data_IF_096895246055
#
_entry.id   IF_096895246055
#
_cell.length_a   1.000
_cell.length_b   1.000
_cell.length_c   1.000
_cell.angle_alpha   90.00
_cell.angle_beta   90.00
_cell.angle_gamma   90.00
#
_symmetry.space_group_name_H-M   'P 1'
#
loop_
_entity.id
_entity.type
_entity.pdbx_description
1 polymer ?
#
# COMPACT_ATOMS: atom_id res chain seq x y z
N UNK A 1 9.89 52.45 -4.88
CA UNK A 1 10.32 51.75 -4.64
C UNK A 1 10.49 50.15 -5.22
N UNK A 2 11.49 50.28 -5.99
CA UNK A 2 11.61 49.48 -7.01
C UNK A 2 11.96 48.27 -6.49
N UNK A 3 10.91 47.45 -7.16
CA UNK A 3 11.53 45.87 -6.58
C UNK A 3 12.35 44.74 -7.12
N UNK A 4 13.38 44.74 -6.65
CA UNK A 4 14.57 43.53 -7.36
C UNK A 4 14.41 43.13 -8.67
N UNK A 5 14.88 42.99 -9.08
CA UNK A 5 14.39 41.78 -10.60
C UNK A 5 14.69 40.01 -10.03
N UNK A 6 15.07 40.13 -9.44
CA UNK A 6 15.55 38.67 -8.81
C UNK A 6 14.23 37.78 -7.81
N UNK A 7 13.52 38.97 -7.16
CA UNK A 7 12.67 38.40 -6.91
C UNK A 7 11.39 38.54 -7.79
N UNK A 8 11.25 39.15 -8.94
CA UNK A 8 10.46 39.06 -10.25
C UNK A 8 10.62 38.12 -10.82
N UNK A 9 12.03 37.35 -10.65
CA UNK A 9 12.10 35.92 -11.74
C UNK A 9 11.60 35.10 -10.66
N UNK A 10 11.56 35.28 -9.44
CA UNK A 10 11.50 33.81 -8.14
C UNK A 10 9.60 33.68 -8.89
N UNK A 11 8.74 34.60 -8.60
CA UNK A 11 7.33 34.98 -8.54
C UNK A 11 7.31 34.50 -9.69
N UNK A 12 7.89 34.76 -11.27
CA UNK A 12 7.59 34.16 -12.58
C UNK A 12 7.43 33.06 -12.76
N UNK A 13 8.75 32.26 -11.69
CA UNK A 13 9.14 30.81 -11.78
C UNK A 13 8.47 30.53 -10.95
N UNK A 14 7.63 30.43 -9.99
CA UNK A 14 6.66 30.32 -9.26
C UNK A 14 4.71 30.23 -10.31
N UNK A 15 5.04 31.18 -10.86
CA UNK A 15 4.02 31.17 -12.22
C UNK A 15 4.11 30.48 -13.01
N UNK A 16 5.35 30.22 -13.69
CA UNK A 16 5.06 29.68 -14.93
C UNK A 16 5.10 27.87 -14.45
N UNK A 17 4.59 27.31 -13.63
CA UNK A 17 3.83 26.24 -13.85
C UNK A 17 2.32 26.14 -13.72
N UNK A 18 1.48 27.06 -13.34
CA UNK A 18 0.03 27.81 -13.49
C UNK A 18 -0.47 28.03 -14.59
N UNK A 19 0.31 27.89 -15.59
CA UNK A 19 -0.58 28.41 -17.02
C UNK A 19 -0.13 27.55 -17.77
N UNK A 20 0.55 26.27 -17.93
CA UNK A 20 0.58 25.06 -18.71
C UNK A 20 -1.16 24.69 -19.32
N UNK A 21 -1.82 24.76 -20.10
CA UNK A 21 -3.36 24.06 -20.39
C UNK A 21 -3.18 22.63 -20.01
N UNK A 22 -3.94 22.41 -19.10
CA UNK A 22 -4.63 20.89 -19.39
C UNK A 22 -4.05 20.20 -20.75
N UNK A 23 -3.35 18.80 -21.19
CA UNK A 23 -3.74 18.13 -21.93
C UNK A 23 -5.32 17.86 -21.89
N UNK A 24 -5.26 17.43 -23.24
CA UNK A 24 -6.75 16.86 -23.74
C UNK A 24 -6.99 16.09 -22.24
N UNK A 25 -6.17 14.71 -22.61
CA UNK A 25 -6.32 13.66 -21.56
C UNK A 25 -6.20 14.24 -19.86
N UNK A 26 -5.51 15.36 -19.36
CA UNK A 26 -5.39 15.72 -18.01
C UNK A 26 -7.33 16.41 -17.38
N UNK A 27 -7.82 17.13 -18.20
CA UNK A 27 -8.96 17.85 -18.66
C UNK A 27 -9.64 16.45 -18.63
N UNK A 28 -9.57 15.31 -19.49
CA UNK A 28 -10.74 14.38 -19.63
C UNK A 28 -11.08 13.58 -18.06
N UNK A 29 -9.52 13.27 -17.06
CA UNK A 29 -9.04 12.91 -16.14
C UNK A 29 -9.85 13.63 -15.18
N UNK A 30 -9.69 14.70 -15.23
CA UNK A 30 -10.57 15.80 -14.22
C UNK A 30 -11.69 15.54 -13.94
N UNK A 31 -12.32 15.94 -15.23
CA UNK A 31 -13.56 15.89 -15.53
C UNK A 31 -14.12 14.71 -14.64
N UNK A 32 -13.53 13.79 -14.84
CA UNK A 32 -13.74 12.32 -14.16
C UNK A 32 -13.92 11.79 -12.97
N UNK A 33 -12.95 12.68 -12.27
CA UNK A 33 -13.12 12.34 -11.03
C UNK A 33 -13.64 13.53 -10.23
N UNK A 34 -14.38 14.62 -10.97
CA UNK A 34 -15.31 15.46 -10.02
C UNK A 34 -16.51 14.79 -10.33
N UNK A 35 -16.80 13.72 -11.05
CA UNK A 35 -18.32 12.94 -11.02
C UNK A 35 -18.58 12.40 -9.88
N UNK A 36 -19.70 12.50 -8.99
CA UNK A 36 -20.58 12.69 -7.56
C UNK A 36 -20.72 10.48 -7.75
N UNK A 37 -21.18 10.50 -8.80
CA UNK A 37 -22.12 9.24 -8.82
C UNK A 37 -21.52 8.00 -10.02
N UNK A 38 -21.41 6.97 -9.49
CA UNK A 38 -21.08 5.79 -10.53
C UNK A 38 -21.49 5.67 -12.11
N UNK A 39 -22.92 5.96 -11.91
CA UNK A 39 -23.81 6.10 -13.01
C UNK A 39 -23.22 7.64 -14.40
N UNK A 40 -22.67 8.47 -13.59
CA UNK A 40 -22.52 9.83 -14.45
C UNK A 40 -20.72 9.54 -14.53
N UNK A 41 -20.40 8.55 -13.65
CA UNK A 41 -18.68 8.51 -14.53
C UNK A 41 -19.02 6.98 -16.05
N UNK A 42 -20.31 5.75 -15.83
CA UNK A 42 -20.04 5.38 -16.89
C UNK A 42 -21.03 6.01 -17.93
N UNK A 43 -21.93 6.92 -17.73
CA UNK A 43 -22.36 7.70 -18.87
C UNK A 43 -21.08 8.65 -19.79
N UNK A 44 -19.80 8.97 -18.69
CA UNK A 44 -18.64 9.67 -19.73
C UNK A 44 -17.92 8.34 -20.42
N UNK A 45 -18.11 7.40 -20.28
CA UNK A 45 -17.28 5.96 -21.42
C UNK A 45 -17.01 6.77 -22.67
N UNK A 46 -17.85 7.62 -23.59
CA UNK A 46 -17.72 7.79 -24.66
C UNK A 46 -16.31 8.94 -24.98
N UNK A 47 -16.22 9.63 -23.67
CA UNK A 47 -15.43 11.07 -24.04
C UNK A 47 -13.93 10.37 -23.62
N UNK A 48 -13.85 9.16 -22.64
CA UNK A 48 -12.36 8.31 -21.84
C UNK A 48 -12.31 7.17 -23.43
N UNK A 49 -12.43 7.21 -24.50
CA UNK A 49 -12.30 6.26 -25.34
C UNK A 49 -11.54 6.56 -26.25
N UNK A 50 -10.86 7.71 -26.38
CA UNK A 50 -10.22 8.53 -27.59
C UNK A 50 -8.67 8.19 -26.84
N UNK A 51 -9.00 7.79 -25.30
CA UNK A 51 -7.58 8.19 -24.38
C UNK A 51 -7.54 6.48 -23.98
N UNK A 52 -8.00 5.81 -24.35
CA UNK A 52 -8.04 3.69 -23.80
C UNK A 52 -6.62 2.93 -24.14
N UNK A 53 -6.06 3.98 -25.25
CA UNK A 53 -5.07 2.94 -25.87
C UNK A 53 -3.64 4.06 -24.76
N UNK A 54 -3.95 4.73 -24.07
CA UNK A 54 -2.65 5.76 -23.60
C UNK A 54 -1.50 4.51 -22.87
N UNK A 55 -0.20 5.01 -23.05
CA UNK A 55 0.36 4.37 -22.66
C UNK A 55 0.54 4.32 -21.17
N UNK A 56 1.08 3.55 -20.02
CA UNK A 56 1.25 3.34 -18.64
C UNK A 56 1.80 4.96 -18.21
N UNK A 57 2.97 4.94 -18.71
CA UNK A 57 4.01 5.83 -18.31
C UNK A 57 2.96 7.75 -18.70
N UNK A 58 2.24 7.74 -19.84
CA UNK A 58 1.90 8.72 -20.12
C UNK A 58 0.83 8.89 -18.98
N UNK A 59 0.11 7.74 -18.78
CA UNK A 59 -1.09 8.00 -18.10
C UNK A 59 -0.75 8.14 -16.76
N UNK A 60 0.07 7.98 -15.93
CA UNK A 60 1.12 8.04 -14.67
C UNK A 60 1.55 9.26 -14.40
N UNK A 61 2.11 10.27 -16.00
CA UNK A 61 2.35 11.24 -15.58
C UNK A 61 0.96 12.38 -15.62
N UNK A 62 0.26 12.05 -16.66
CA UNK A 62 -1.38 12.59 -16.33
C UNK A 62 -1.71 12.83 -15.15
N UNK A 63 -1.81 11.48 -14.28
CA UNK A 63 -2.27 11.20 -13.02
C UNK A 63 -1.57 12.01 -12.22
N UNK A 64 -0.35 12.00 -12.16
CA UNK A 64 0.75 12.99 -11.39
C UNK A 64 0.42 14.39 -11.19
N UNK A 65 0.13 14.99 -12.75
CA UNK A 65 -0.43 16.43 -12.73
C UNK A 65 -2.03 16.84 -12.38
N UNK A 66 -2.57 16.04 -12.28
CA UNK A 66 -4.05 15.79 -11.73
C UNK A 66 -4.22 15.58 -10.17
N UNK A 67 -3.03 15.33 -9.10
CA UNK A 67 -3.02 15.12 -7.99
C UNK A 67 -3.27 16.33 -7.27
N UNK A 68 -3.68 16.46 -6.11
CA UNK A 68 -3.93 17.25 -5.09
C UNK A 68 -2.29 18.27 -4.92
N UNK A 69 -2.35 19.41 -4.85
CA UNK A 69 -1.02 20.11 -4.76
C UNK A 69 -1.32 20.60 -2.81
N UNK A 70 -1.05 20.02 -2.14
CA UNK A 70 -0.76 20.25 -0.63
C UNK A 70 -0.16 21.47 -0.33
N UNK A 71 -0.51 22.61 -0.01
CA UNK A 71 0.11 23.52 0.28
C UNK A 71 0.36 23.57 1.89
N UNK A 72 1.05 24.72 2.17
CA UNK A 72 2.42 24.90 3.58
C UNK A 72 2.72 24.51 4.17
N UNK A 73 3.74 24.93 5.03
CA UNK A 73 4.85 24.20 6.28
C UNK A 73 3.74 24.29 7.43
N UNK A 74 4.42 23.00 8.28
CA UNK A 74 4.28 22.33 9.59
C UNK A 74 3.13 20.95 9.61
N UNK A 75 3.01 20.49 10.48
CA UNK A 75 2.13 19.03 10.74
C UNK A 75 0.99 19.24 10.49
N UNK A 76 0.82 18.96 9.41
CA UNK A 76 -0.74 18.81 9.20
C UNK A 76 -1.89 17.53 9.59
N UNK A 77 -2.63 17.92 10.50
CA UNK A 77 -3.73 17.24 10.70
C UNK A 77 -4.88 16.92 9.82
N UNK A 78 -4.76 15.32 10.00
CA UNK A 78 -5.74 14.91 9.03
C UNK A 78 -6.74 14.12 9.57
N UNK A 79 -8.18 13.93 8.83
CA UNK A 79 -9.23 12.89 9.41
C UNK A 79 -9.80 11.93 8.59
N UNK A 80 -9.85 11.36 8.58
CA UNK A 80 -10.29 10.70 7.31
C UNK A 80 -11.25 9.34 7.97
N UNK A 81 -12.68 9.59 7.21
CA UNK A 81 -13.61 8.85 7.74
C UNK A 81 -13.70 7.34 6.84
N UNK A 82 -14.15 6.17 7.69
CA UNK A 82 -14.37 5.11 7.67
C UNK A 82 -15.59 4.42 8.09
N UNK A 83 -16.05 3.39 7.44
CA UNK A 83 -17.34 2.75 8.26
C UNK A 83 -17.23 2.30 8.95
N UNK A 84 -15.92 2.33 9.68
CA UNK A 84 -15.40 1.87 11.63
C UNK A 84 -15.55 3.09 12.18
N UNK A 85 -15.60 4.45 11.64
CA UNK A 85 -15.20 5.30 12.54
C UNK A 85 -14.58 6.70 11.94
N UNK A 86 -14.23 8.00 12.66
CA UNK A 86 -13.23 8.43 12.23
C UNK A 86 -11.28 8.14 12.56
N UNK A 87 -10.43 8.46 11.27
CA UNK A 87 -9.23 7.68 11.75
C UNK A 87 -8.58 9.31 12.14
N UNK A 88 -7.81 9.23 13.29
CA UNK A 88 -7.27 10.75 13.04
C UNK A 88 -5.42 10.73 12.92
N UNK A 89 -5.12 11.56 11.94
CA UNK A 89 -3.62 11.29 12.03
C UNK A 89 -2.59 12.55 11.30
N UNK A 90 -1.72 12.69 11.71
CA UNK A 90 -0.81 13.67 11.42
C UNK A 90 0.51 13.30 10.74
N UNK A 91 0.84 14.21 9.90
CA UNK A 91 1.89 14.68 9.23
C UNK A 91 2.57 15.45 9.09
N UNK A 92 3.82 15.28 9.45
CA UNK A 92 5.06 16.16 9.50
C UNK A 92 5.86 16.29 8.33
N UNK A 93 6.03 17.53 7.51
CA UNK A 93 6.74 17.59 6.14
C UNK A 93 8.17 18.03 6.99
N UNK A 94 8.77 17.52 5.81
CA UNK A 94 10.46 17.88 6.10
C UNK A 94 10.57 19.16 5.97
N UNK A 95 12.02 19.67 7.04
CA UNK A 95 12.39 20.82 6.74
C UNK A 95 12.93 21.64 5.36
N UNK A 96 12.36 22.94 5.03
CA UNK A 96 12.20 23.28 3.72
C UNK A 96 11.31 22.30 2.09
N UNK A 97 10.51 21.51 2.85
CA UNK A 97 9.76 21.03 1.90
C UNK A 97 9.15 21.72 0.96
N UNK A 98 9.78 21.32 -0.52
CA UNK A 98 9.07 21.52 -1.57
C UNK A 98 7.95 21.04 -2.19
N UNK A 99 7.18 21.31 -2.79
CA UNK A 99 5.59 20.61 -2.94
C UNK A 99 6.26 20.05 -4.86
N UNK A 100 6.93 20.88 -5.19
CA UNK A 100 7.22 20.65 -6.77
C UNK A 100 7.76 18.80 -6.52
N UNK A 101 8.80 18.71 -5.49
CA UNK A 101 9.36 17.06 -5.04
C UNK A 101 8.53 16.32 -4.34
N UNK A 102 8.55 14.89 -5.06
CA UNK A 102 7.88 13.87 -4.52
C UNK A 102 9.46 13.14 -3.37
N UNK A 103 8.65 13.23 -1.65
CA UNK A 103 8.99 12.52 -1.09
C UNK A 103 8.75 11.70 -0.48
N UNK A 104 9.80 10.57 -0.23
CA UNK A 104 9.83 9.12 0.65
C UNK A 104 8.49 9.45 2.23
N UNK A 105 7.53 8.24 2.38
CA UNK A 105 6.56 8.44 3.46
C UNK A 105 7.87 7.31 4.47
N UNK A 106 7.77 7.93 6.02
CA UNK A 106 7.85 6.84 7.17
C UNK A 106 6.32 6.88 7.71
N UNK A 107 5.36 5.80 7.73
CA UNK A 107 4.54 5.64 8.47
C UNK A 107 4.34 5.35 9.98
N UNK A 108 4.56 6.26 10.72
CA UNK A 108 5.18 5.65 12.23
C UNK A 108 4.20 5.27 13.21
N UNK A 109 4.15 4.18 13.42
CA UNK A 109 3.43 3.35 14.31
C UNK A 109 3.90 3.53 15.91
N UNK A 110 3.44 4.14 17.02
CA UNK A 110 3.94 3.92 18.51
C UNK A 110 2.74 2.50 19.49
N UNK A 111 3.04 2.62 20.51
CA UNK A 111 2.59 1.77 21.55
C UNK A 111 0.93 2.53 21.35
N UNK A 112 0.07 1.71 22.59
CA UNK A 112 -1.28 2.16 22.78
C UNK A 112 -1.02 3.25 22.87
N UNK A 113 -2.24 4.07 22.90
CA UNK A 113 -2.87 5.36 23.68
C UNK A 113 -2.04 6.21 22.97
N UNK A 114 -1.04 6.15 22.37
CA UNK A 114 -0.05 7.47 21.76
C UNK A 114 -0.76 8.03 20.75
N UNK A 115 -0.94 9.34 21.01
CA UNK A 115 -1.50 10.59 20.45
C UNK A 115 -0.59 10.53 18.92
N UNK A 116 -0.79 11.30 17.91
CA UNK A 116 -0.07 10.91 16.24
C UNK A 116 1.22 12.08 17.02
N UNK A 117 0.93 13.28 17.55
CA UNK A 117 1.86 14.53 18.17
C UNK A 117 2.98 13.47 18.35
N UNK A 118 2.78 12.80 19.66
CA UNK A 118 3.42 12.07 20.60
C UNK A 118 4.51 11.16 20.18
N UNK A 119 4.19 10.60 18.32
CA UNK A 119 4.38 10.07 17.56
C UNK A 119 5.68 10.64 16.71
N UNK A 120 5.52 11.73 16.41
CA UNK A 120 6.30 12.87 16.03
C UNK A 120 7.44 12.93 16.83
N UNK A 121 7.16 13.16 17.74
CA UNK A 121 8.26 13.38 18.96
C UNK A 121 9.38 12.73 19.36
N UNK A 122 9.10 12.06 18.56
CA UNK A 122 10.55 10.59 18.84
C UNK A 122 11.39 10.25 17.65
N UNK A 123 12.05 9.52 17.61
CA UNK A 123 13.32 9.01 16.77
C UNK A 123 12.68 9.73 15.18
N UNK A 124 11.40 9.03 14.67
CA UNK A 124 11.60 9.07 12.96
C UNK A 124 11.86 10.40 12.52
N UNK A 125 11.07 11.91 13.12
CA UNK A 125 10.83 13.03 12.48
C UNK A 125 12.84 13.97 13.26
N UNK A 126 12.63 13.40 14.29
CA UNK A 126 14.22 13.86 14.42
C UNK A 126 15.19 13.58 13.85
N UNK A 127 15.15 12.39 13.07
CA UNK A 127 16.39 11.56 12.29
C UNK A 127 16.00 11.82 11.05
N UNK A 128 14.61 11.59 10.24
CA UNK A 128 14.26 11.81 8.92
C UNK A 128 13.99 13.19 8.62
N UNK A 129 13.50 13.84 9.51
CA UNK A 129 12.91 15.47 8.88
C UNK A 129 13.24 16.11 7.95
N UNK A 130 14.55 15.83 7.53
CA UNK A 130 14.93 16.75 6.32
C UNK A 130 14.79 15.88 5.04
N UNK A 131 14.34 14.58 4.97
CA UNK A 131 14.14 13.56 4.00
C UNK A 131 13.40 12.76 3.80
N UNK A 132 12.10 12.38 4.69
CA UNK A 132 11.21 11.90 4.96
C UNK A 132 10.24 12.79 5.05
N UNK A 133 8.85 12.52 4.64
CA UNK A 133 7.33 12.68 4.89
C UNK A 133 7.24 11.58 6.19
N UNK A 134 7.12 12.39 7.32
CA UNK A 134 6.44 11.18 8.39
C UNK A 134 5.31 11.53 8.62
N UNK A 135 4.39 10.50 8.84
CA UNK A 135 2.87 10.09 9.01
C UNK A 135 3.14 9.20 10.20
N UNK A 136 2.34 9.92 11.55
CA UNK A 136 1.71 8.87 12.54
C UNK A 136 0.25 8.78 12.90
N UNK A 137 -0.27 8.12 13.16
CA UNK A 137 -1.87 7.89 13.31
C UNK A 137 -1.74 7.99 14.94
N UNK A 138 -3.35 8.63 15.35
CA UNK A 138 -3.69 7.89 16.78
C UNK A 138 -3.55 6.65 16.73
N UNK A 139 -2.90 5.94 18.02
CA UNK A 139 -2.97 4.63 18.65
C UNK A 139 -4.20 4.40 19.52
N UNK A 140 -4.93 3.39 19.14
CA UNK A 140 -5.61 2.97 20.42
C UNK A 140 -5.42 2.70 21.25
N UNK A 141 -6.36 2.33 22.12
CA UNK A 141 -6.03 2.01 23.71
C UNK A 141 -5.86 0.59 23.78
N UNK A 142 -5.43 -0.27 24.69
CA UNK A 142 -4.95 -1.60 24.79
C UNK A 142 -6.11 -2.78 24.85
N UNK A 143 -7.62 -2.09 25.59
CA UNK A 143 -9.06 -2.79 25.59
C UNK A 143 -9.79 -2.09 24.59
N UNK A 144 -9.47 -1.77 23.19
CA UNK A 144 -10.45 -1.08 22.36
C UNK A 144 -10.48 -2.54 21.67
N UNK A 145 -11.52 -2.01 20.52
CA UNK A 145 -11.64 -2.98 19.12
C UNK A 145 -10.38 -2.68 17.75
N UNK A 146 -9.77 -1.54 17.75
CA UNK A 146 -8.57 -1.35 16.65
C UNK A 146 -7.37 -1.89 17.41
N UNK A 147 -7.32 -2.15 18.63
CA UNK A 147 -6.53 -3.36 19.19
C UNK A 147 -6.74 -4.59 19.19
N UNK A 148 -7.90 -5.58 19.31
CA UNK A 148 -8.19 -6.64 19.43
C UNK A 148 -7.95 -6.88 17.89
N UNK A 149 -6.57 -7.46 17.52
CA UNK A 149 -6.46 -7.96 16.72
C UNK A 149 -7.12 -9.43 16.05
N UNK A 150 -7.89 -9.96 17.39
CA UNK A 150 -9.23 -10.58 16.72
C UNK A 150 -9.78 -9.72 16.13
N UNK A 151 -9.68 -8.41 16.38
CA UNK A 151 -10.74 -7.22 15.56
C UNK A 151 -10.08 -6.62 14.29
N UNK A 152 -9.09 -7.23 13.92
CA UNK A 152 -8.25 -6.34 12.68
C UNK A 152 -9.13 -5.67 11.55
N UNK A 153 -9.96 -5.77 11.73
CA UNK A 153 -11.48 -5.23 10.73
C UNK A 153 -11.40 -3.71 10.76
N UNK A 154 -11.09 -3.57 12.25
CA UNK A 154 -10.67 -1.35 12.37
C UNK A 154 -9.16 -1.05 11.65
N UNK A 155 -8.40 -2.04 12.08
CA UNK A 155 -6.69 -1.82 11.77
C UNK A 155 -6.55 -1.41 10.38
N UNK A 156 -7.24 -2.92 9.63
CA UNK A 156 -6.89 -2.76 8.10
C UNK A 156 -7.68 -1.49 7.77
N UNK A 157 -8.91 -1.41 7.82
CA UNK A 157 -9.72 -0.16 7.42
C UNK A 157 -9.28 1.15 7.80
N UNK A 158 -8.47 1.21 9.01
CA UNK A 158 -7.32 2.49 9.52
C UNK A 158 -6.36 2.54 8.51
N UNK A 159 -5.15 1.38 8.01
CA UNK A 159 -4.53 1.87 7.33
C UNK A 159 -4.47 1.80 5.74
N UNK A 160 -5.69 1.50 4.89
CA UNK A 160 -6.07 1.28 3.65
C UNK A 160 -6.66 3.19 3.78
N UNK A 161 -7.47 3.55 4.56
CA UNK A 161 -7.66 4.79 4.88
C UNK A 161 -6.99 5.74 4.58
N UNK A 162 -5.78 5.50 5.38
CA UNK A 162 -4.40 6.19 5.58
C UNK A 162 -3.54 6.33 3.90
N UNK A 163 -3.53 5.49 3.77
CA UNK A 163 -2.61 5.48 2.23
C UNK A 163 -2.96 5.83 1.41
N UNK A 164 -4.50 5.61 1.35
CA UNK A 164 -5.60 6.40 -0.03
C UNK A 164 -5.45 7.90 0.45
N UNK A 165 -5.22 8.46 1.26
CA UNK A 165 -5.51 10.16 1.86
C UNK A 165 -3.77 10.16 1.76
N UNK A 166 -2.73 9.72 2.02
CA UNK A 166 -1.50 10.21 2.16
C UNK A 166 -0.81 10.92 0.52
N UNK A 167 -1.31 10.38 -0.52
CA UNK A 167 -1.49 11.21 -1.93
C UNK A 167 -1.58 12.47 -1.72
N UNK A 168 -3.05 12.73 -0.97
CA UNK A 168 -3.56 14.11 -0.53
C UNK A 168 -3.29 15.08 0.43
N UNK A 169 -2.26 14.80 0.87
CA UNK A 169 -1.84 15.36 2.39
C UNK A 169 -0.62 15.64 1.75
N UNK A 170 0.06 15.37 0.74
CA UNK A 170 1.54 16.01 0.54
C UNK A 170 2.18 15.50 -0.74
N UNK A 171 3.00 15.64 -1.61
CA UNK A 171 3.65 15.27 -2.52
C UNK A 171 4.55 14.28 -2.58
N UNK A 172 3.95 13.00 -1.85
CA UNK A 172 4.48 11.40 -1.80
C UNK A 172 5.17 10.94 -3.30
N UNK A 173 6.03 10.37 -2.94
CA UNK A 173 6.94 9.28 -3.34
C UNK A 173 5.99 8.03 -3.25
N UNK A 174 5.00 7.20 -3.87
CA UNK A 174 4.41 6.33 -3.30
C UNK A 174 5.22 5.02 -3.90
N UNK A 175 5.45 5.24 -4.53
CA UNK A 175 6.53 3.81 -4.34
C UNK A 175 7.72 3.99 -3.14
N UNK A 176 8.10 4.94 -2.52
CA UNK A 176 8.70 4.57 -1.27
C UNK A 176 7.89 5.14 -0.01
N UNK A 177 6.88 4.30 0.25
CA UNK A 177 6.09 4.20 1.84
C UNK A 177 6.89 3.51 2.67
N UNK A 178 7.94 3.68 3.50
CA UNK A 178 8.03 2.36 4.43
C UNK A 178 6.66 2.52 5.88
N UNK A 179 6.55 1.70 6.18
CA UNK A 179 5.60 1.08 7.30
C UNK A 179 7.14 0.67 8.41
N UNK A 180 6.71 1.25 10.25
CA UNK A 180 7.10 1.15 11.07
C UNK A 180 6.63 1.26 12.46
N UNK A 181 7.06 0.64 13.42
CA UNK A 181 6.62 0.97 14.26
C UNK A 181 7.05 0.15 15.82
N UNK A 182 6.65 0.51 17.00
CA UNK A 182 7.18 0.10 17.99
C UNK A 182 6.16 -0.79 19.14
N UNK A 183 6.30 -2.08 19.61
CA UNK A 183 5.29 -2.89 20.42
C UNK A 183 3.97 -2.91 19.97
N UNK A 184 2.86 -1.96 20.24
CA UNK A 184 1.73 -2.55 19.22
C UNK A 184 1.77 -2.08 17.80
N UNK A 185 2.46 -1.11 17.79
CA UNK A 185 2.94 -0.06 16.28
C UNK A 185 3.34 -1.21 15.75
N UNK A 186 4.23 -1.67 16.31
CA UNK A 186 5.17 -3.01 15.68
C UNK A 186 4.40 -3.71 14.61
N UNK A 187 3.58 -4.28 15.91
CA UNK A 187 2.62 -5.21 14.93
C UNK A 187 1.64 -4.93 13.98
N UNK A 188 1.49 -3.76 13.95
CA UNK A 188 0.70 -3.30 12.70
C UNK A 188 1.49 -3.06 11.74
N UNK A 189 2.70 -2.64 11.93
CA UNK A 189 3.44 -2.40 10.90
C UNK A 189 3.68 -4.33 10.22
N UNK A 190 3.90 -5.37 10.75
CA UNK A 190 3.87 -6.35 10.41
C UNK A 190 2.33 -6.77 9.57
N UNK A 191 1.16 -6.29 10.07
CA UNK A 191 -0.06 -6.07 9.03
C UNK A 191 0.19 -5.15 8.13
N UNK A 192 0.34 -4.35 8.42
CA UNK A 192 0.46 -3.42 7.77
C UNK A 192 0.98 -3.33 5.88
N UNK A 193 2.33 -4.35 6.25
CA UNK A 193 3.01 -5.12 5.22
C UNK A 193 2.39 -6.22 4.69
N UNK A 194 1.61 -6.81 5.15
CA UNK A 194 1.18 -8.42 4.82
C UNK A 194 -0.36 -8.09 3.97
N UNK A 195 -0.96 -6.78 4.67
CA UNK A 195 -2.14 -6.21 3.67
C UNK A 195 -1.82 -5.74 2.70
N UNK A 196 -1.30 -4.47 2.67
CA UNK A 196 -0.89 -3.65 1.77
C UNK A 196 0.24 -3.62 1.39
N UNK A 197 1.32 -5.05 1.04
CA UNK A 197 2.20 -5.42 0.32
C UNK A 197 2.65 -4.97 -1.09
N UNK A 198 1.68 -4.20 -1.85
CA UNK A 198 1.68 -3.68 -3.15
C UNK A 198 1.98 -2.04 -2.85
N UNK A 199 1.98 -1.87 -1.39
CA UNK A 199 1.54 -0.26 -1.12
C UNK A 199 3.06 -0.45 -0.54
N UNK A 200 3.73 -1.18 0.34
CA UNK A 200 5.09 -0.72 0.95
C UNK A 200 6.01 -1.02 0.54
N UNK A 201 6.77 -0.22 0.64
CA UNK A 201 8.28 -0.45 0.21
C UNK A 201 9.19 -1.19 0.87
N UNK A 202 9.06 -1.10 2.31
CA UNK A 202 9.60 -1.93 3.38
C UNK A 202 8.77 -1.93 4.58
N UNK A 203 9.49 -2.55 5.69
CA UNK A 203 8.86 -2.72 7.08
C UNK A 203 9.78 -2.73 8.04
N UNK A 204 9.96 -2.02 9.48
CA UNK A 204 10.50 -2.52 10.28
C UNK A 204 9.65 -2.69 12.00
N UNK A 205 8.95 -3.59 11.75
CA UNK A 205 9.05 -4.23 13.36
C UNK A 205 9.71 -3.95 14.58
N UNK A 206 9.45 -3.53 15.54
CA UNK A 206 10.52 -3.11 16.62
C UNK A 206 9.43 -3.70 17.62
N UNK A 207 10.32 -4.65 18.49
CA UNK A 207 9.81 -5.37 19.88
C UNK A 207 8.82 -5.90 19.59
N UNK A 208 7.86 -6.82 18.62
CA UNK A 208 6.59 -7.40 18.84
C UNK A 208 7.15 -8.53 17.86
N UNK A 209 6.00 -9.69 17.75
CA UNK A 209 5.74 -10.33 16.48
C UNK A 209 4.43 -9.94 16.20
N UNK A 210 4.84 -10.59 14.46
CA UNK A 210 2.86 -11.26 13.62
C UNK A 210 2.01 -11.04 14.77
N UNK A 211 1.07 -10.22 14.66
CA UNK A 211 -0.34 -11.05 15.36
C UNK A 211 -0.79 -12.30 15.15
N UNK A 212 -1.43 -12.76 15.98
CA UNK A 212 -1.83 -14.18 16.28
C UNK A 212 -2.89 -14.64 15.17
N UNK A 213 -3.72 -13.54 14.40
CA UNK A 213 -4.37 -13.89 13.02
C UNK A 213 -4.01 -12.93 11.78
N UNK A 214 -2.13 -12.63 11.77
CA UNK A 214 -1.55 -12.71 10.65
C UNK A 214 -0.84 -14.40 10.59
N UNK A 215 -1.29 -14.89 10.38
CA UNK A 215 -1.32 -16.31 10.56
C UNK A 215 0.08 -17.09 8.97
N UNK A 216 0.76 -18.00 10.06
CA UNK A 216 1.97 -18.08 9.24
C UNK A 216 1.45 -17.94 7.54
N UNK A 217 0.91 -18.76 7.01
CA UNK A 217 -0.13 -18.19 5.61
C UNK A 217 0.53 -17.24 4.84
N UNK A 218 -0.08 -15.97 5.77
CA UNK A 218 -0.55 -15.06 5.42
C UNK A 218 1.37 -13.80 5.71
N UNK A 219 2.21 -14.30 5.89
CA UNK A 219 3.57 -14.10 5.72
C UNK A 219 3.78 -14.46 4.43
N UNK A 220 3.71 -15.02 3.78
CA UNK A 220 3.60 -15.16 2.40
C UNK A 220 3.49 -13.96 1.39
N UNK A 221 2.60 -13.20 1.90
CA UNK A 221 2.08 -12.03 1.20
C UNK A 221 3.25 -10.48 1.09
N UNK A 222 4.21 -11.27 1.63
CA UNK A 222 5.51 -10.34 1.88
C UNK A 222 6.23 -10.88 1.22
N UNK A 223 6.50 -11.93 -0.39
CA UNK A 223 6.71 -12.20 -1.11
C UNK A 223 7.93 -10.88 -1.53
N UNK A 224 7.41 -9.95 -1.59
CA UNK A 224 8.40 -8.24 -2.43
C UNK A 224 8.47 -6.99 -1.57
N UNK A 225 8.45 -7.09 -0.31
CA UNK A 225 8.04 -6.40 1.37
C UNK A 225 9.76 -6.51 1.94
N UNK A 226 10.83 -5.81 1.97
CA UNK A 226 11.74 -5.69 2.47
C UNK A 226 11.21 -6.07 3.96
N UNK A 227 11.90 -6.93 4.96
CA UNK A 227 11.54 -6.68 6.82
C UNK A 227 13.00 -6.07 7.01
N UNK A 228 12.73 -5.15 7.79
CA UNK A 228 14.12 -5.37 9.25
C UNK A 228 13.13 -5.37 10.26
N UNK A 229 13.47 -6.34 11.12
CA UNK A 229 12.91 -6.69 12.45
C UNK A 229 13.85 -6.84 13.83
N UNK A 230 13.44 -5.93 14.64
CA UNK A 230 14.57 -5.87 16.19
C UNK A 230 13.68 -6.36 17.01
N UNK A 231 14.53 -6.90 18.26
CA UNK A 231 13.87 -7.26 19.31
C UNK A 231 15.05 -7.49 20.06
N UNK A 232 14.38 -7.08 21.62
CA UNK A 232 15.40 -7.20 22.91
C UNK A 232 15.37 -9.02 22.74
N UNK A 233 16.83 -9.20 23.46
CA UNK A 233 16.64 -10.74 24.01
C UNK A 233 15.61 -11.21 25.68
N UNK A 234 15.92 -9.92 26.37
CA UNK A 234 15.35 -10.19 27.64
C UNK A 234 14.08 -9.29 27.47
N UNK A 235 12.71 -9.20 26.31
CA UNK A 235 12.03 -8.71 26.45
C UNK A 235 10.67 -9.65 27.13
N UNK A 236 10.28 -9.26 28.22
CA UNK A 236 9.02 -9.46 28.59
C UNK A 236 7.62 -9.17 28.30
N UNK A 237 7.45 -8.28 27.48
CA UNK A 237 6.39 -8.13 27.02
C UNK A 237 5.39 -8.37 25.87
N UNK A 238 6.73 -8.48 24.94
CA UNK A 238 6.50 -9.54 23.60
C UNK A 238 7.43 -10.21 23.28
N UNK A 239 7.16 -11.74 23.00
CA UNK A 239 8.01 -12.97 23.20
C UNK A 239 8.79 -12.55 22.17
N UNK A 240 10.25 -12.45 22.49
CA UNK A 240 11.27 -12.72 21.49
C UNK A 240 11.37 -14.02 20.44
N UNK A 241 10.77 -14.99 20.89
CA UNK A 241 10.36 -16.49 20.00
C UNK A 241 9.69 -16.14 18.88
N UNK A 242 8.65 -15.54 18.86
CA UNK A 242 7.60 -15.55 18.01
C UNK A 242 7.78 -14.66 16.87
N UNK A 243 8.92 -13.82 17.20
CA UNK A 243 9.95 -12.60 16.30
C UNK A 243 10.89 -13.80 15.56
N UNK A 244 11.39 -14.29 16.56
CA UNK A 244 12.76 -15.24 15.61
C UNK A 244 12.04 -16.66 14.59
N UNK A 245 10.52 -17.42 15.13
CA UNK A 245 10.35 -18.13 14.51
C UNK A 245 9.18 -17.48 12.82
N UNK A 246 9.02 -15.99 13.34
CA UNK A 246 8.20 -15.88 12.13
C UNK A 246 9.73 -14.84 11.03
N UNK A 247 10.63 -14.79 11.56
CA UNK A 247 12.15 -14.29 10.55
C UNK A 247 12.84 -15.54 10.38
N UNK A 248 12.57 -16.72 10.81
CA UNK A 248 12.97 -18.00 9.98
C UNK A 248 12.03 -18.55 9.08
N UNK A 249 10.87 -18.53 9.37
CA UNK A 249 9.85 -18.86 8.46
C UNK A 249 9.89 -17.94 7.50
N UNK A 250 10.20 -16.41 7.37
CA UNK A 250 10.38 -15.48 5.82
C UNK A 250 11.87 -16.30 5.18
N UNK A 251 12.93 -16.69 6.00
CA UNK A 251 14.21 -17.39 5.37
C UNK A 251 13.84 -17.98 4.65
N UNK A 252 12.83 -19.34 5.29
CA UNK A 252 12.93 -20.05 4.55
C UNK A 252 11.90 -20.13 3.46
N UNK A 253 11.27 -19.11 3.46
CA UNK A 253 9.82 -18.66 2.05
C UNK A 253 11.65 -17.94 0.99
N UNK A 254 12.71 -17.37 1.33
CA UNK A 254 13.70 -16.87 0.33
C UNK A 254 13.53 -15.71 0.41
N UNK A 255 12.70 -14.70 1.43
CA UNK A 255 12.09 -13.30 1.18
C UNK A 255 13.08 -12.94 1.79
N UNK A 256 13.13 -11.33 1.41
CA UNK A 256 14.19 -9.96 2.12
C UNK A 256 13.84 -9.97 3.40
N UNK A 257 14.91 -10.87 4.09
CA UNK A 257 13.95 -10.41 5.47
C UNK A 257 15.95 -10.00 6.38
N UNK A 258 15.47 -8.81 7.29
CA UNK A 258 16.77 -9.15 8.23
C UNK A 258 16.31 -9.01 9.63
N UNK A 259 16.75 -9.95 10.59
CA UNK A 259 16.39 -9.95 12.31
C UNK A 259 17.53 -9.75 12.86
N UNK A 260 17.69 -8.32 14.06
CA UNK A 260 18.52 -7.95 14.66
C UNK A 260 17.78 -8.32 16.02
N UNK A 261 18.69 -9.00 16.88
CA UNK A 261 18.38 -9.23 18.24
C UNK A 261 19.56 -8.13 19.38
N UNK A 262 19.37 -8.02 19.78
CA UNK A 262 19.66 -6.70 21.20
C UNK A 262 20.18 -7.73 22.37
N UNK A 263 21.31 -7.82 22.75
CA UNK A 263 21.64 -9.15 23.66
C UNK A 263 21.38 -8.48 25.01
N UNK A 264 20.35 -8.68 26.14
CA UNK A 264 20.41 -8.14 27.49
C UNK A 264 19.51 -7.23 26.91
N UNK A 265 18.40 -6.70 26.52
CA UNK A 265 17.73 -5.66 26.42
C UNK A 265 16.33 -5.98 26.28
N UNK A 266 15.24 -5.50 27.35
CA UNK A 266 13.79 -5.78 27.76
C UNK A 266 13.31 -5.21 26.11
N UNK A 267 11.77 -4.96 26.79
CA UNK A 267 10.98 -4.30 26.02
C UNK A 267 11.13 -2.58 25.72
N UNK A 268 12.12 -2.49 25.63
CA UNK A 268 12.34 -0.72 25.09
C UNK A 268 12.56 -0.51 23.68
N UNK A 269 12.90 0.77 23.01
CA UNK A 269 13.56 1.58 22.29
C UNK A 269 14.90 0.86 22.03
N UNK A 270 14.78 0.23 20.35
CA UNK A 270 16.20 -0.23 19.59
C UNK A 270 17.31 1.11 19.44
N UNK A 271 17.12 1.88 20.39
CA UNK A 271 18.31 3.33 19.81
C UNK A 271 19.60 2.99 19.17
N UNK A 272 20.08 1.98 19.69
CA UNK A 272 21.34 1.69 18.95
C UNK A 272 21.28 0.72 17.64
N UNK A 273 20.51 0.79 17.21
CA UNK A 273 20.15 0.35 15.80
C UNK A 273 19.39 1.17 14.76
N UNK A 274 19.34 2.41 15.35
CA UNK A 274 18.67 3.94 14.33
C UNK A 274 19.80 4.02 13.51
N UNK A 275 20.97 3.91 13.24
CA UNK A 275 21.95 4.21 12.45
C UNK A 275 21.73 3.14 11.35
N UNK A 276 21.60 1.88 11.85
CA UNK A 276 21.36 0.98 10.46
C UNK A 276 20.50 0.85 10.04
N UNK A 277 19.08 0.81 10.89
CA UNK A 277 17.91 1.00 10.15
C UNK A 277 17.74 2.38 9.37
N UNK A 278 18.17 3.53 9.74
CA UNK A 278 18.15 4.69 8.56
C UNK A 278 19.00 4.02 7.61
N UNK A 279 19.85 3.66 7.46
CA UNK A 279 20.83 3.10 6.23
C UNK A 279 19.72 2.06 5.07
N UNK A 280 19.48 1.36 6.25
CA UNK A 280 19.24 0.21 5.76
C UNK A 280 17.70 0.66 4.79
N UNK A 281 17.03 1.56 5.12
CA UNK A 281 15.92 1.97 4.87
C UNK A 281 16.08 2.80 3.30
N UNK A 282 17.13 3.50 3.06
CA UNK A 282 17.68 4.25 2.20
C UNK A 282 18.14 3.56 0.66
N UNK A 283 16.71 4.11 -0.56
CA UNK A 283 16.78 3.52 -1.69
C UNK A 283 15.64 2.46 -2.01
N UNK A 284 14.67 2.04 -0.82
CA UNK A 284 13.86 0.70 -0.65
C UNK A 284 12.44 1.52 -1.63
N UNK A 285 12.48 0.61 -2.25
CA UNK A 285 11.05 0.42 -3.02
C UNK A 285 10.03 -0.19 -3.12
N UNK A 286 8.99 -0.23 -3.19
CA UNK A 286 7.95 -1.26 -3.59
C UNK A 286 8.22 -1.88 -4.98
N UNK A 287 7.55 -3.19 -5.07
CA UNK A 287 7.82 -3.26 -6.78
C UNK A 287 6.70 -3.25 -7.08
N UNK A 288 6.56 -2.55 -8.39
CA UNK A 288 5.62 -2.21 -9.12
C UNK A 288 5.35 -3.32 -10.30
N UNK A 289 4.16 -3.88 -10.37
CA UNK A 289 3.37 -5.12 -11.74
C UNK A 289 4.42 -6.04 -11.67
N UNK A 290 4.99 -7.06 -10.10
CA UNK A 290 5.09 -8.00 -10.44
C UNK A 290 4.99 -9.20 -11.13
N UNK A 291 5.72 -9.92 -11.93
CA UNK A 291 5.58 -11.37 -12.56
C UNK A 291 4.77 -12.33 -11.38
N UNK A 292 5.20 -12.53 -10.38
CA UNK A 292 4.59 -13.43 -9.71
C UNK A 292 3.83 -12.55 -8.44
N UNK A 293 2.55 -13.09 -7.44
CA UNK A 293 1.72 -13.00 -6.82
C UNK A 293 1.62 -14.19 -5.82
N UNK A 294 1.58 -13.38 -4.02
CA UNK A 294 1.02 -14.46 -3.70
C UNK A 294 0.16 -13.74 -2.74
N UNK A 295 -1.39 -14.25 -2.40
CA UNK A 295 -2.17 -12.97 -1.98
C UNK A 295 -3.06 -14.45 -1.36
N UNK A 296 -2.73 -14.60 0.22
CA UNK A 296 -3.44 -15.43 1.69
C UNK A 296 -4.82 -14.02 1.97
N UNK A 297 -5.62 -13.95 1.78
CA UNK A 297 -7.22 -13.84 2.21
C UNK A 297 -6.96 -13.20 3.86
N UNK A 298 -6.82 -12.78 4.71
CA UNK A 298 -6.41 -12.48 5.53
C UNK A 298 -8.54 -12.85 6.30
N UNK A 299 -8.88 -11.98 5.41
CA UNK A 299 -10.62 -12.23 5.81
C UNK A 299 -11.07 -11.34 4.58
N UNK A 300 -12.46 -12.00 4.79
CA UNK A 300 -13.61 -11.75 3.70
C UNK A 300 -13.91 -10.18 3.94
N UNK A 301 -14.21 -9.88 5.34
CA UNK A 301 -15.04 -8.85 5.61
C UNK A 301 -14.45 -7.17 5.40
N UNK A 302 -13.07 -7.60 5.46
CA UNK A 302 -11.72 -6.75 5.05
C UNK A 302 -12.02 -5.61 3.68
N UNK A 303 -11.71 -4.08 3.60
CA UNK A 303 -11.97 -3.29 2.70
C UNK A 303 -10.75 -3.61 1.60
N UNK A 304 -9.66 -4.23 1.75
CA UNK A 304 -8.80 -4.91 0.89
C UNK A 304 -9.15 -5.81 0.37
N UNK A 305 -9.33 -5.88 -1.01
CA UNK A 305 -9.74 -7.36 -1.68
C UNK A 305 -8.56 -7.65 -2.61
N UNK A 306 -7.77 -6.61 -3.42
CA UNK A 306 -6.62 -6.58 -4.78
C UNK A 306 -5.42 -6.55 -4.16
N UNK A 307 -4.46 -7.38 -4.61
CA UNK A 307 -3.29 -7.68 -4.12
C UNK A 307 -2.64 -7.53 -5.02
N UNK A 308 -1.52 -6.40 -5.88
CA UNK A 308 -1.02 -5.99 -7.33
C UNK A 308 -2.00 -6.28 -8.02
N UNK A 309 -2.27 -7.25 -9.09
CA UNK A 309 -2.69 -7.36 -10.60
C UNK A 309 -4.21 -8.36 -9.87
N UNK A 310 -4.07 -9.00 -8.94
CA UNK A 310 -5.26 -9.95 -8.90
C UNK A 310 -6.60 -9.50 -7.70
N UNK A 311 -7.53 -9.35 -8.02
CA UNK A 311 -8.28 -9.02 -6.62
C UNK A 311 -9.96 -9.90 -6.55
N UNK A 312 -9.25 -10.58 -5.40
CA UNK A 312 -10.43 -11.52 -5.00
C UNK A 312 -12.15 -10.85 -4.42
N UNK A 313 -12.91 -10.90 -5.54
CA UNK A 313 -14.35 -9.87 -4.73
C UNK A 313 -15.45 -11.28 -4.30
N UNK A 314 -15.21 -12.46 -4.73
CA UNK A 314 -16.30 -13.62 -3.53
C UNK A 314 -15.69 -14.40 -3.42
N UNK A 315 -15.79 -15.87 -2.48
CA UNK A 315 -15.36 -16.57 -1.93
C UNK A 315 -15.24 -17.15 -0.15
N UNK A 316 -14.73 -17.63 0.03
CA UNK A 316 -15.16 -18.04 1.56
C UNK A 316 -13.68 -18.07 2.29
N UNK A 317 -13.30 -17.44 3.27
CA UNK A 317 -12.49 -16.97 4.10
C UNK A 317 -11.54 -18.71 4.57
N UNK A 318 -12.03 -19.24 5.14
CA UNK A 318 -11.56 -20.19 5.25
C UNK A 318 -12.93 -21.74 5.80
N UNK A 319 -11.93 -23.09 5.12
CA UNK A 319 -12.68 -24.12 5.91
C UNK A 319 -11.98 -25.19 6.08
N UNK A 320 -12.79 -25.80 6.91
CA UNK A 320 -11.67 -27.18 7.50
C UNK A 320 -11.27 -28.03 6.72
N UNK A 321 -10.35 -28.67 6.18
CA UNK A 321 -9.84 -29.59 5.41
C UNK A 321 -10.62 -30.93 6.10
N UNK A 322 -9.62 -32.01 5.32
CA UNK A 322 -10.23 -33.31 5.58
C UNK A 322 -9.21 -34.13 6.71
N UNK A 323 -8.20 -33.49 6.74
CA UNK A 323 -7.19 -33.76 7.74
C UNK A 323 -7.13 -32.90 8.83
N UNK A 324 -8.40 -32.42 8.92
CA UNK A 324 -8.27 -31.29 10.11
C UNK A 324 -8.11 -30.01 10.68
N UNK A 325 -6.97 -29.47 9.75
CA UNK A 325 -6.70 -28.54 9.05
C UNK A 325 -7.21 -27.38 8.57
N UNK A 326 -7.10 -25.78 8.72
CA UNK A 326 -7.62 -24.71 8.27
C UNK A 326 -6.90 -24.65 6.98
N UNK A 327 -7.88 -24.56 5.55
CA UNK A 327 -8.03 -23.95 4.56
C UNK A 327 -7.85 -22.90 4.51
N UNK A 328 -7.32 -21.81 3.86
CA UNK A 328 -7.66 -20.59 3.90
C UNK A 328 -7.58 -20.24 2.48
N UNK A 329 -8.71 -18.88 2.12
CA UNK A 329 -8.29 -18.43 0.80
C UNK A 329 -7.10 -17.68 0.15
N UNK A 330 -6.97 -18.18 -0.78
CA UNK A 330 -5.86 -17.56 -1.85
C UNK A 330 -5.52 -17.60 -3.01
N UNK A 331 -4.82 -16.51 -3.53
CA UNK A 331 -4.23 -16.85 -4.79
C UNK A 331 -3.00 -16.94 -4.92
N UNK A 332 -2.16 -17.62 -5.82
CA UNK A 332 -0.69 -17.83 -6.10
C UNK A 332 -0.86 -17.59 -7.71
N UNK A 333 -0.08 -16.44 -8.54
CA UNK A 333 -0.19 -16.04 -9.66
C UNK A 333 1.10 -15.47 -10.39
N UNK A 334 1.38 -16.55 -11.31
CA UNK A 334 2.61 -15.80 -12.26
C UNK A 334 2.21 -15.51 -13.64
N UNK A 335 3.36 -14.79 -14.39
CA UNK A 335 2.89 -14.17 -15.33
C UNK A 335 4.16 -14.64 -16.18
N UNK A 336 4.11 -15.35 -17.74
CA UNK A 336 5.46 -16.05 -18.50
C UNK A 336 4.85 -15.40 -19.89
N UNK A 337 5.59 -14.54 -20.21
CA UNK A 337 5.06 -14.02 -21.53
C UNK A 337 3.44 -13.48 -21.70
N UNK A 338 2.58 -13.81 -22.25
CA UNK A 338 1.32 -13.20 -22.30
C UNK A 338 0.25 -14.47 -21.38
N UNK A 339 0.79 -15.80 -20.93
CA UNK A 339 0.36 -16.37 -20.14
C UNK A 339 0.08 -16.15 -18.66
N UNK A 340 -0.94 -15.94 -17.75
CA UNK A 340 -1.32 -16.35 -16.82
C UNK A 340 -1.44 -17.62 -16.12
N UNK A 341 -0.69 -18.08 -15.02
CA UNK A 341 -1.30 -19.22 -14.28
C UNK A 341 -1.61 -18.84 -13.09
N UNK A 342 -2.78 -18.98 -12.36
CA UNK A 342 -3.53 -18.69 -10.91
C UNK A 342 -3.64 -20.32 -10.45
N UNK A 343 -3.42 -20.38 -9.25
CA UNK A 343 -3.71 -21.61 -8.07
C UNK A 343 -4.10 -20.84 -7.30
N UNK A 344 -5.61 -20.85 -7.05
CA UNK A 344 -6.91 -20.33 -5.88
C UNK A 344 -7.34 -21.40 -4.94
N UNK A 345 -7.33 -20.67 -3.85
CA UNK A 345 -8.11 -21.88 -3.62
C UNK A 345 -9.44 -20.92 -2.82
N UNK A 346 -10.76 -21.15 -2.37
CA UNK A 346 -11.89 -21.00 -1.92
C UNK A 346 -11.94 -19.74 -2.43
N UNK A 347 -11.70 -18.92 -3.52
CA UNK A 347 -12.13 -17.68 -4.47
C UNK A 347 -13.13 -18.49 -5.55
N UNK A 348 -13.97 -17.71 -5.25
CA UNK A 348 -15.71 -17.72 -6.27
C UNK A 348 -15.51 -16.62 -7.83
N UNK A 349 -14.57 -15.61 -6.91
CA UNK A 349 -14.78 -14.65 -8.51
C UNK A 349 -13.18 -14.09 -7.88
N UNK A 350 -12.89 -13.78 -9.26
CA UNK A 350 -11.38 -12.94 -9.02
C UNK A 350 -11.25 -11.93 -10.48
N UNK A 351 -11.18 -10.97 -10.31
CA UNK A 351 -10.52 -10.10 -11.41
C UNK A 351 -8.76 -10.13 -11.21
N UNK A 352 -8.28 -10.11 -12.58
CA UNK A 352 -6.89 -9.83 -12.60
C UNK A 352 -7.05 -8.61 -13.85
N UNK A 353 -6.34 -7.99 -13.48
CA UNK A 353 -6.10 -6.37 -13.48
C UNK A 353 -4.30 -6.31 -14.75
N UNK A 354 -4.38 -5.63 -15.71
CA UNK A 354 -3.82 -6.16 -16.64
C UNK A 354 -3.08 -4.38 -16.93
N UNK A 355 -1.72 -4.30 -17.96
CA UNK A 355 -1.22 -3.11 -17.84
C UNK A 355 0.01 -3.79 -19.09
N UNK A 356 0.40 -2.87 -20.34
CA UNK A 356 1.50 -3.26 -20.80
C UNK A 356 3.06 -3.58 -20.08
N UNK A 357 2.83 -3.29 -18.97
CA UNK A 357 4.22 -3.75 -17.84
C UNK A 357 3.62 -5.19 -17.91
N UNK A 358 2.90 -5.86 -17.79
CA UNK A 358 2.60 -7.21 -17.30
C UNK A 358 2.87 -8.15 -18.27
N UNK A 359 1.82 -7.65 -19.81
CA UNK A 359 1.58 -8.78 -20.83
C UNK A 359 1.62 -7.75 -21.91
N UNK A 360 2.10 -8.26 -23.19
CA UNK A 360 1.72 -7.60 -24.53
C UNK A 360 -0.27 -7.24 -24.63
N UNK A 361 -0.56 -6.61 -24.49
CA UNK A 361 -2.29 -5.93 -25.06
C UNK A 361 -2.73 -6.03 -25.98
N UNK A 362 -1.92 -6.03 -27.59
CA UNK A 362 -1.91 -6.22 -28.68
C UNK A 362 -1.87 -7.68 -29.00
N UNK A 363 -1.46 -8.57 -27.96
CA UNK A 363 -1.76 -10.08 -28.48
C UNK A 363 -2.61 -10.99 -27.77
N UNK A 364 -3.29 -12.09 -28.02
CA UNK A 364 -4.13 -12.52 -27.07
C UNK A 364 -3.36 -13.29 -25.42
N UNK A 365 -3.89 -12.83 -24.05
CA UNK A 365 -3.82 -13.49 -23.19
C UNK A 365 -4.40 -14.51 -22.92
N UNK A 366 -3.79 -15.62 -22.03
CA UNK A 366 -4.25 -16.74 -21.88
C UNK A 366 -4.21 -17.12 -20.26
N UNK A 367 -5.23 -16.96 -19.34
CA UNK A 367 -5.26 -17.31 -17.89
C UNK A 367 -6.23 -18.71 -17.95
N UNK A 368 -4.93 -19.13 -17.69
CA UNK A 368 -5.37 -20.93 -16.97
C UNK A 368 -5.46 -20.36 -15.19
N UNK A 369 -5.89 -21.27 -14.79
CA UNK A 369 -6.82 -21.43 -13.13
C UNK A 369 -6.95 -22.30 -12.81
N UNK A 370 -6.29 -23.36 -11.65
CA UNK A 370 -6.08 -24.48 -11.23
C UNK A 370 -5.90 -25.30 -12.65
N UNK A 371 -5.17 -24.98 -13.26
CA UNK A 371 -4.80 -26.18 -14.40
C UNK A 371 -6.09 -26.21 -15.42
N UNK A 372 -7.39 -25.20 -15.37
CA UNK A 372 -7.99 -25.46 -16.41
C UNK A 372 -7.80 -23.39 -16.97
N UNK A 373 -7.86 -23.59 -18.55
CA UNK A 373 -7.58 -22.51 -19.49
C UNK A 373 -9.40 -21.86 -19.12
N UNK A 374 -9.44 -20.39 -18.74
CA UNK A 374 -10.61 -19.50 -18.12
C UNK A 374 -10.55 -18.38 -18.80
N UNK A 375 -9.80 -18.08 -19.63
CA UNK A 375 -9.60 -16.88 -20.69
C UNK A 375 -8.46 -17.18 -21.63
N UNK A 376 -8.94 -17.06 -22.73
CA UNK A 376 -7.94 -16.67 -23.97
C UNK A 376 -8.83 -15.36 -24.87
N UNK A 377 -7.85 -14.44 -24.99
CA UNK A 377 -8.38 -13.39 -26.31
C UNK A 377 -7.85 -12.22 -25.93
N UNK A 378 -8.20 -11.54 -26.91
CA UNK A 378 -7.52 -9.88 -26.51
C UNK A 378 -8.33 -8.90 -25.38
N UNK A 379 -7.35 -8.47 -24.55
CA UNK A 379 -7.89 -7.64 -23.72
C UNK A 379 -7.64 -5.81 -23.82
N UNK A 380 -9.11 -5.57 -24.10
CA UNK A 380 -8.80 -3.76 -24.81
C UNK A 380 -8.51 -3.29 -23.50
N UNK A 381 -7.41 -2.49 -23.59
CA UNK A 381 -7.46 -1.27 -22.28
C UNK A 381 -8.29 -0.69 -22.35
N UNK A 382 -8.42 0.15 -21.53
CA UNK A 382 -9.62 1.07 -21.11
C UNK A 382 -9.21 2.27 -20.19
N UNK A 383 -8.92 3.37 -20.13
CA UNK A 383 -8.79 4.44 -19.43
C UNK A 383 -9.80 4.61 -18.17
N UNK A 384 -11.33 4.38 -18.45
CA UNK A 384 -12.28 4.40 -17.45
C UNK A 384 -11.33 3.31 -16.01
N UNK A 385 -11.13 2.13 -16.63
CA UNK A 385 -10.90 0.92 -15.39
C UNK A 385 -9.61 1.56 -15.04
N UNK A 386 -7.98 2.00 -15.47
CA UNK A 386 -7.16 2.94 -14.79
C UNK A 386 -7.79 3.95 -13.99
N UNK A 387 -9.06 4.94 -14.52
CA UNK A 387 -9.66 5.77 -13.35
C UNK A 387 -9.96 5.21 -12.27
N UNK A 388 -11.05 4.22 -12.17
CA UNK A 388 -11.60 3.08 -11.58
C UNK A 388 -11.04 3.18 -9.67
N UNK A 389 -9.58 2.81 -10.60
CA UNK A 389 -8.48 2.11 -9.20
C UNK A 389 -7.87 3.29 -8.85
N UNK A 390 -7.46 4.49 -9.66
CA UNK A 390 -6.70 5.67 -9.30
C UNK A 390 -7.64 6.23 -8.29
N UNK A 391 -8.88 6.34 -8.70
CA UNK A 391 -10.14 7.04 -7.44
C UNK A 391 -9.82 6.21 -6.77
N UNK A 392 -9.97 5.10 -6.11
CA UNK A 392 -9.98 4.21 -5.06
C UNK A 392 -8.71 4.52 -4.32
N UNK A 393 -7.30 4.58 -4.78
CA UNK A 393 -6.35 4.30 -4.15
C UNK A 393 -5.38 5.50 -4.48
N UNK A 394 -5.52 6.85 -5.26
CA UNK A 394 -4.87 8.21 -5.28
C UNK A 394 -3.55 7.40 -5.67
N UNK A 395 -3.14 6.42 -6.07
CA UNK A 395 -1.95 6.45 -6.23
C UNK A 395 -1.43 6.36 -7.68
N UNK A 396 -1.05 7.35 -8.26
CA UNK A 396 -0.68 7.62 -9.75
C UNK A 396 0.09 6.24 -10.16
N UNK A 397 0.99 5.42 -9.65
CA UNK A 397 2.13 4.47 -9.97
C UNK A 397 1.10 2.83 -10.40
N UNK A 398 0.06 3.24 -9.53
CA UNK A 398 -0.59 1.72 -9.15
C UNK A 398 -1.43 1.48 -10.22
N UNK A 399 -1.37 1.37 -12.09
CA UNK A 399 -2.04 2.22 -12.91
C UNK A 399 -2.52 0.74 -13.49
N UNK A 400 -2.99 0.53 -13.50
CA UNK A 400 -3.83 -0.88 -14.70
C UNK A 400 -5.13 -0.11 -15.38
N UNK A 401 -4.32 -0.79 -16.98
CA UNK A 401 -5.62 -0.33 -17.98
C UNK A 401 -6.37 -1.39 -18.30
N UNK A 402 -6.45 -2.29 -17.88
CA UNK A 402 -7.25 -3.63 -18.50
C UNK A 402 -7.82 -4.87 -17.54
N UNK A 403 -8.57 -5.22 -17.68
CA UNK A 403 -9.13 -6.49 -16.54
C UNK A 403 -10.02 -7.64 -17.21
N UNK A 404 -9.88 -8.72 -16.59
CA UNK A 404 -10.57 -9.70 -17.08
C UNK A 404 -11.23 -10.55 -15.68
N UNK A 405 -12.67 -10.58 -15.70
CA UNK A 405 -13.69 -11.15 -14.52
C UNK A 405 -13.56 -12.42 -14.89
N UNK A 406 -13.40 -13.40 -13.98
CA UNK A 406 -13.14 -14.85 -13.70
C UNK A 406 -14.19 -15.36 -12.76
N UNK A 407 -14.85 -15.76 -13.39
CA UNK A 407 -16.45 -16.55 -12.23
C UNK A 407 -16.36 -17.91 -12.20
N UNK A 408 -17.25 -18.45 -11.34
CA UNK A 408 -17.64 -20.27 -10.72
C UNK A 408 -15.92 -20.93 -10.75
N UNK A 409 -14.78 -20.30 -10.39
CA UNK A 409 -13.66 -21.01 -9.94
C UNK A 409 -13.77 -21.87 -8.55
N UNK A 410 -14.90 -21.78 -8.02
CA UNK A 410 -14.64 -22.18 -6.43
C UNK A 410 -16.46 -22.45 -6.19
N UNK A 411 -17.10 -23.56 -6.19
CA UNK A 411 -18.66 -23.95 -5.60
C UNK A 411 -18.21 -24.00 -4.24
N UNK A 412 -18.84 -23.73 -2.86
CA UNK A 412 -19.39 -24.42 -1.83
C UNK A 412 -20.19 -25.81 -1.88
N UNK A 413 -19.60 -26.70 -1.84
CA UNK A 413 -20.17 -27.66 -1.32
C UNK A 413 -20.62 -27.98 0.02
#
# INVERSE_FOLDING_TARGET
>A
MRIPAAVLLVLLAALGRAFAADTELEAAIRKYLALPTATDRDDMAPELAPFDATPVEELTKALQCVMPQPGGPGPLERRVMTNKGEIRYVVELPEGYDPAKAYPVFLFMMGPTTQPEDGLLTWPTKKLGERYIVAAPAMPADDQDFQGYPKYDTGDVAMEAIFNDLGRAAHIDPSRVIVGGFSMGGAFSWSAAAIQADRVAASIPMSCNPPNDVQPECLRNLLHVPMFITHGTLDQITNVRLARDAADLLKQYGYPSEFREIPGVGHVWPEVLEPEMMKWMEGKKRVLFPKEVVYHILHWGRPKRRMYWVEATKGKYSLDGPDGKKVFAGIVGKIDGNRIELTTSLVEKLTVYLNSSLVDLSKEVVIVVNGEERHRGIVKPSLRVALEGFRERWDPEDVYSAKVLLEGLWTPK
#
